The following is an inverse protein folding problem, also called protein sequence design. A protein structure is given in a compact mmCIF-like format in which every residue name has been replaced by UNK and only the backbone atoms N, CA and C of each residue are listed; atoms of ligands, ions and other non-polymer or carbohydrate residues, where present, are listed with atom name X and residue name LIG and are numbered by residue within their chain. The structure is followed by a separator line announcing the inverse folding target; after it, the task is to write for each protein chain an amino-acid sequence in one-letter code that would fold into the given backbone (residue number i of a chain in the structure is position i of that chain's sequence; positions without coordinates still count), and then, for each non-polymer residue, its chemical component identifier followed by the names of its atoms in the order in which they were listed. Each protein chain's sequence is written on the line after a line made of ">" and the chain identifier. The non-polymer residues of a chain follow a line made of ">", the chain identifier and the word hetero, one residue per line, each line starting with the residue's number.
data_IF_709446062359
#
_entry.id   IF_709446062359
#
_cell.length_a   1.000
_cell.length_b   1.000
_cell.length_c   1.000
_cell.angle_alpha   90.00
_cell.angle_beta   90.00
_cell.angle_gamma   90.00
#
_symmetry.space_group_name_H-M   'P 1'
#
loop_
_entity.id
_entity.type
_entity.pdbx_description
1 polymer ?
#
# COMPACT_ATOMS: atom_id res chain seq x y z
N UNK A 1 13.98 -21.61 12.09
CA UNK A 1 12.78 -21.28 11.00
C UNK A 1 12.06 -22.14 11.94
N UNK A 2 10.96 -21.19 11.90
CA UNK A 2 9.20 -21.75 12.50
C UNK A 2 8.72 -20.16 12.68
N UNK A 3 8.08 -19.78 11.20
CA UNK A 3 7.45 -19.09 11.61
C UNK A 3 5.93 -19.54 11.72
N UNK A 4 5.20 -19.19 13.09
CA UNK A 4 4.29 -19.76 13.24
C UNK A 4 3.08 -18.81 12.97
N UNK A 5 1.94 -19.49 12.30
CA UNK A 5 0.81 -19.29 12.03
C UNK A 5 0.39 -17.75 12.47
N UNK A 6 0.25 -17.30 11.49
CA UNK A 6 -0.63 -15.91 11.04
C UNK A 6 -2.06 -16.19 11.60
N UNK A 7 -2.47 -15.77 13.00
CA UNK A 7 -3.89 -15.98 13.71
C UNK A 7 -4.14 -15.28 12.76
N UNK A 8 -5.81 -15.52 12.24
CA UNK A 8 -7.13 -14.63 11.63
C UNK A 8 -7.34 -13.33 12.62
N UNK A 9 -7.43 -12.63 12.06
CA UNK A 9 -7.75 -11.71 13.12
C UNK A 9 -9.34 -11.48 13.46
N UNK A 10 -10.21 -12.31 13.03
CA UNK A 10 -11.37 -12.74 12.95
C UNK A 10 -12.17 -13.84 12.63
N UNK A 11 -13.20 -14.50 13.66
CA UNK A 11 -13.66 -15.91 13.21
C UNK A 11 -14.35 -15.83 12.05
N UNK A 12 -14.20 -17.10 11.21
CA UNK A 12 -14.43 -17.45 10.00
C UNK A 12 -16.47 -16.87 9.90
N UNK A 13 -16.37 -17.33 11.28
CA UNK A 13 -18.20 -17.13 11.63
C UNK A 13 -18.79 -15.38 11.38
N UNK A 14 -17.94 -14.63 11.60
CA UNK A 14 -18.10 -13.31 11.29
C UNK A 14 -17.66 -12.65 9.61
N UNK A 15 -17.46 -13.24 9.38
CA UNK A 15 -17.04 -12.72 7.37
C UNK A 15 -18.48 -12.86 6.42
N UNK A 16 -18.28 -11.55 6.41
CA UNK A 16 -19.59 -11.26 5.20
C UNK A 16 -19.13 -11.74 4.06
N UNK A 17 -19.89 -12.63 3.58
CA UNK A 17 -19.47 -13.60 2.16
C UNK A 17 -20.23 -12.73 1.50
N UNK A 18 -19.81 -12.62 0.52
CA UNK A 18 -20.37 -11.54 -1.15
C UNK A 18 -21.54 -12.96 -1.64
N UNK A 19 -22.50 -12.16 -2.05
CA UNK A 19 -23.33 -13.35 -2.87
C UNK A 19 -23.12 -13.03 -4.01
N UNK A 20 -22.34 -11.99 -4.74
CA UNK A 20 -22.23 -12.03 -6.00
C UNK A 20 -20.50 -12.10 -6.03
N UNK A 21 -19.89 -11.58 -7.78
CA UNK A 21 -19.05 -11.76 -8.43
C UNK A 21 -18.30 -10.41 -7.76
N UNK A 22 -17.18 -10.33 -6.83
CA UNK A 22 -16.68 -8.67 -6.78
C UNK A 22 -15.31 -8.45 -7.66
N UNK A 23 -15.85 -7.39 -8.03
CA UNK A 23 -14.84 -6.98 -9.12
C UNK A 23 -14.79 -5.40 -8.50
N UNK A 24 -13.43 -5.63 -9.00
CA UNK A 24 -12.57 -3.90 -8.08
C UNK A 24 -12.15 -3.25 -9.42
N UNK A 25 -12.81 -2.23 -9.64
CA UNK A 25 -12.29 -1.55 -10.86
C UNK A 25 -10.75 -0.72 -10.69
N UNK A 26 -9.88 -1.19 -11.90
CA UNK A 26 -7.95 -0.73 -11.54
C UNK A 26 -8.16 0.65 -12.49
N UNK A 27 -8.99 0.60 -13.88
CA UNK A 27 -8.17 1.46 -14.21
C UNK A 27 -9.69 2.28 -14.83
N UNK A 28 -10.36 3.57 -14.54
CA UNK A 28 -11.29 4.10 -15.04
C UNK A 28 -11.03 4.54 -16.60
N UNK A 29 -9.91 4.78 -17.49
CA UNK A 29 -9.99 5.08 -18.93
C UNK A 29 -10.28 3.74 -19.72
N UNK A 30 -9.74 2.41 -19.12
CA UNK A 30 -9.85 1.37 -19.99
C UNK A 30 -11.19 0.73 -19.86
N UNK A 31 -11.26 0.52 -18.59
CA UNK A 31 -12.37 -0.36 -18.09
C UNK A 31 -11.66 -1.76 -17.29
N UNK A 32 -10.41 -1.68 -16.87
CA UNK A 32 -9.69 -2.83 -16.60
C UNK A 32 -10.30 -2.94 -15.49
N UNK A 33 -10.32 -4.24 -14.12
CA UNK A 33 -11.54 -4.59 -13.37
C UNK A 33 -10.32 -5.93 -12.88
N UNK A 34 -10.26 -6.24 -11.18
CA UNK A 34 -9.75 -7.43 -10.94
C UNK A 34 -11.20 -7.99 -10.28
N UNK A 35 -10.90 -9.28 -10.70
CA UNK A 35 -12.42 -10.09 -10.38
C UNK A 35 -11.72 -11.31 -9.50
N UNK A 36 -12.71 -11.51 -8.81
CA UNK A 36 -12.43 -12.93 -7.50
C UNK A 36 -13.75 -13.54 -7.18
N UNK A 37 -13.88 -14.43 -7.97
CA UNK A 37 -14.90 -15.70 -7.83
C UNK A 37 -14.86 -15.94 -6.18
N UNK A 38 -15.46 -15.45 -5.17
CA UNK A 38 -15.85 -16.19 -3.84
C UNK A 38 -16.82 -17.08 -4.07
N UNK A 39 -16.37 -18.60 -4.00
CA UNK A 39 -17.78 -19.39 -3.53
C UNK A 39 -18.07 -19.13 -1.94
N UNK A 40 -19.21 -19.09 -2.02
CA UNK A 40 -19.91 -19.15 -0.43
C UNK A 40 -19.80 -19.93 0.19
N UNK A 41 -19.12 -20.68 1.62
CA UNK A 41 -18.43 -20.80 2.23
C UNK A 41 -20.13 -21.12 2.93
N UNK A 42 -20.76 -22.18 3.05
CA UNK A 42 -22.25 -22.18 4.39
C UNK A 42 -21.40 -23.10 6.00
N UNK A 43 -20.81 -21.83 6.35
CA UNK A 43 -20.07 -22.14 7.70
C UNK A 43 -20.84 -22.66 8.46
N UNK A 44 -21.97 -23.01 8.76
CA UNK A 44 -23.24 -23.56 9.65
C UNK A 44 -23.23 -24.84 9.31
N UNK A 45 -22.88 -25.45 7.93
CA UNK A 45 -23.74 -26.67 7.62
C UNK A 45 -21.90 -27.33 7.82
N UNK A 46 -20.88 -26.61 7.47
CA UNK A 46 -19.66 -27.12 7.48
C UNK A 46 -19.06 -27.41 8.82
N UNK A 47 -19.87 -26.43 10.01
CA UNK A 47 -19.60 -26.66 11.48
C UNK A 47 -20.54 -27.94 11.88
N UNK A 48 -21.36 -27.87 11.43
CA UNK A 48 -22.80 -29.26 11.78
C UNK A 48 -21.66 -29.83 11.83
N UNK A 49 -21.43 -30.42 10.21
CA UNK A 49 -20.85 -32.03 9.60
C UNK A 49 -20.36 -32.20 10.92
N UNK A 50 -18.72 -31.17 10.94
CA UNK A 50 -17.87 -31.23 11.76
C UNK A 50 -18.06 -31.87 13.14
N UNK A 51 -19.02 -31.54 13.47
CA UNK A 51 -19.42 -31.71 15.00
C UNK A 51 -20.03 -32.68 15.68
N UNK A 52 -20.94 -33.55 14.01
CA UNK A 52 -21.14 -34.95 14.24
C UNK A 52 -20.49 -35.96 13.81
N UNK A 53 -19.52 -35.71 13.98
CA UNK A 53 -18.26 -37.07 13.49
C UNK A 53 -18.45 -37.35 11.97
N UNK A 54 -18.58 -36.60 10.99
CA UNK A 54 -18.73 -36.26 9.84
C UNK A 54 -17.39 -36.64 9.06
N UNK A 55 -17.13 -37.71 8.46
CA UNK A 55 -15.25 -37.63 7.49
C UNK A 55 -15.96 -37.41 6.02
N UNK A 56 -15.84 -36.14 5.50
CA UNK A 56 -15.64 -36.30 3.77
C UNK A 56 -15.04 -37.71 3.41
N UNK A 57 -16.14 -38.40 1.96
CA UNK A 57 -15.51 -39.80 1.79
C UNK A 57 -13.87 -38.86 0.60
N UNK A 58 -13.48 -40.07 0.06
CA UNK A 58 -12.62 -40.08 -1.24
C UNK A 58 -12.96 -38.57 -2.60
N UNK A 59 -14.43 -38.66 -2.92
CA UNK A 59 -14.65 -37.58 -3.85
C UNK A 59 -15.18 -35.90 -3.12
N UNK A 60 -15.50 -36.51 -1.83
CA UNK A 60 -15.63 -35.13 -1.44
C UNK A 60 -14.27 -34.42 -0.71
N UNK A 61 -13.37 -35.25 -0.34
CA UNK A 61 -11.48 -34.29 -0.20
C UNK A 61 -11.23 -33.84 -1.57
N UNK A 62 -11.40 -34.46 -2.02
CA UNK A 62 -10.92 -34.09 -3.46
C UNK A 62 -11.86 -32.76 -4.15
N UNK A 63 -12.86 -32.49 -4.06
CA UNK A 63 -13.39 -31.57 -4.10
C UNK A 63 -13.09 -30.26 -3.34
N UNK A 64 -12.63 -31.12 -1.99
CA UNK A 64 -12.36 -29.62 -1.08
C UNK A 64 -11.27 -29.10 -1.44
N UNK A 65 -9.91 -30.10 -1.93
CA UNK A 65 -8.94 -29.76 -2.27
C UNK A 65 -8.87 -29.18 -3.19
N UNK A 66 -9.64 -29.43 -4.23
CA UNK A 66 -9.41 -28.54 -5.53
C UNK A 66 -10.12 -27.19 -5.21
N UNK A 67 -11.05 -26.50 -3.56
CA UNK A 67 -11.34 -25.70 -3.62
C UNK A 67 -10.61 -25.17 -2.75
N UNK A 68 -9.41 -25.54 -2.58
CA UNK A 68 -8.26 -25.19 -1.34
C UNK A 68 -7.23 -24.75 -2.15
N UNK A 69 -6.91 -25.45 -3.45
CA UNK A 69 -6.13 -25.01 -4.84
C UNK A 69 -6.68 -23.81 -5.49
N UNK A 70 -7.67 -23.78 -5.69
CA UNK A 70 -8.27 -22.68 -6.29
C UNK A 70 -8.25 -21.05 -5.47
N UNK A 71 -8.98 -21.53 -4.43
CA UNK A 71 -8.87 -20.38 -3.74
C UNK A 71 -7.36 -19.88 -3.06
N UNK A 72 -6.29 -20.03 -3.06
CA UNK A 72 -4.43 -20.10 -2.88
C UNK A 72 -4.12 -19.37 -4.42
N UNK A 73 -4.64 -20.34 -5.72
CA UNK A 73 -4.88 -19.41 -6.90
C UNK A 73 -5.35 -17.79 -6.72
N UNK A 74 -6.09 -17.96 -6.21
CA UNK A 74 -7.04 -16.82 -6.57
C UNK A 74 -6.69 -15.38 -5.51
N UNK A 75 -6.09 -15.60 -3.82
CA UNK A 75 -5.16 -14.95 -3.25
C UNK A 75 -3.27 -14.74 -4.19
N UNK A 76 -2.83 -15.57 -4.68
CA UNK A 76 -1.38 -15.43 -5.30
C UNK A 76 -1.59 -14.36 -5.97
N UNK A 77 -2.91 -14.63 -7.25
CA UNK A 77 -3.28 -13.46 -7.86
C UNK A 77 -3.59 -11.93 -7.06
N UNK A 78 -4.36 -12.37 -6.35
CA UNK A 78 -4.25 -10.58 -5.44
C UNK A 78 -3.37 -10.23 -4.76
N UNK A 79 -2.69 -10.79 -4.45
CA UNK A 79 -0.76 -10.43 -3.79
C UNK A 79 0.10 -9.79 -5.55
N UNK A 80 -0.20 -10.59 -6.39
CA UNK A 80 0.73 -10.47 -7.31
C UNK A 80 -0.09 -8.95 -8.07
N UNK A 81 -1.21 -8.66 -8.38
CA UNK A 81 -2.09 -7.44 -8.52
C UNK A 81 -1.55 -6.43 -7.39
N UNK A 82 -1.88 -6.30 -6.01
CA UNK A 82 -1.11 -5.62 -4.86
C UNK A 82 -0.17 -4.99 -5.23
N UNK A 83 1.05 -5.90 -5.52
CA UNK A 83 2.57 -5.44 -5.91
C UNK A 83 2.16 -4.79 -7.09
N UNK A 84 1.89 -5.20 -8.37
CA UNK A 84 2.00 -4.66 -9.31
C UNK A 84 1.24 -3.18 -9.55
N UNK A 85 0.35 -2.64 -8.68
CA UNK A 85 -0.49 -1.71 -8.34
C UNK A 85 0.62 -0.54 -7.25
N UNK A 86 1.43 -1.24 -6.28
CA UNK A 86 2.00 -0.57 -5.52
C UNK A 86 3.23 0.03 -6.21
N UNK A 87 3.91 -1.03 -7.05
CA UNK A 87 4.84 -0.45 -8.10
C UNK A 87 4.57 0.62 -8.97
N UNK A 88 3.26 0.55 -9.41
CA UNK A 88 2.76 1.83 -10.39
C UNK A 88 2.25 3.24 -9.32
N UNK A 89 2.20 2.77 -8.06
CA UNK A 89 1.83 4.23 -7.32
C UNK A 89 3.10 4.76 -7.00
N UNK A 90 4.34 3.85 -6.49
CA UNK A 90 5.97 4.74 -6.52
C UNK A 90 6.02 5.45 -7.86
N UNK A 91 5.96 5.11 -9.00
CA UNK A 91 6.15 5.68 -10.14
C UNK A 91 5.52 6.55 -10.69
N UNK A 92 4.31 6.91 -10.14
CA UNK A 92 3.81 8.20 -10.23
C UNK A 92 4.24 9.18 -8.73
N UNK A 93 4.37 8.80 -8.35
CA UNK A 93 4.71 9.27 -6.87
C UNK A 93 6.58 9.97 -6.99
N UNK A 94 7.25 9.18 -8.11
CA UNK A 94 8.41 9.77 -8.55
C UNK A 94 8.49 10.67 -9.80
N UNK A 95 7.31 10.71 -10.18
CA UNK A 95 6.71 11.75 -11.23
C UNK A 95 6.40 12.65 -11.08
N UNK A 96 5.76 12.85 -9.86
CA UNK A 96 5.13 14.19 -8.83
C UNK A 96 6.30 14.71 -8.35
N UNK A 97 7.51 14.12 -7.64
CA UNK A 97 8.30 14.61 -6.90
C UNK A 97 9.21 15.20 -8.09
N UNK A 98 9.56 14.55 -9.36
CA UNK A 98 10.10 15.38 -10.43
C UNK A 98 9.61 17.10 -11.28
N UNK A 99 8.18 16.94 -11.12
CA UNK A 99 7.77 17.66 -11.20
C UNK A 99 7.69 19.21 -10.39
N UNK A 100 7.54 18.67 -9.14
CA UNK A 100 7.99 19.92 -7.49
C UNK A 100 8.52 20.63 -7.89
N UNK A 101 10.18 19.36 -8.39
CA UNK A 101 11.12 19.94 -8.35
C UNK A 101 11.62 20.78 -9.67
N UNK A 102 11.24 20.32 -10.97
CA UNK A 102 11.09 21.19 -12.22
C UNK A 102 10.31 22.51 -11.69
N UNK A 103 8.89 22.70 -11.11
CA UNK A 103 8.56 23.99 -10.43
C UNK A 103 9.52 24.89 -9.61
N UNK A 104 10.20 24.54 -8.50
CA UNK A 104 10.54 24.90 -7.63
C UNK A 104 12.20 25.62 -8.81
N UNK A 105 12.84 24.50 -9.25
CA UNK A 105 13.72 25.66 -10.46
C UNK A 105 13.33 26.43 -11.08
N UNK A 106 12.03 26.77 -12.20
CA UNK A 106 11.72 27.75 -12.44
C UNK A 106 11.12 28.77 -11.27
N UNK A 107 10.34 28.48 -10.28
CA UNK A 107 10.80 29.64 -9.45
C UNK A 107 11.86 30.02 -9.13
N UNK A 108 13.05 29.68 -8.70
CA UNK A 108 14.05 29.97 -8.35
C UNK A 108 14.83 30.98 -9.73
N UNK A 109 14.76 30.67 -10.60
CA UNK A 109 15.05 31.62 -12.07
C UNK A 109 13.82 32.46 -12.25
N UNK A 110 13.24 32.82 -11.42
CA UNK A 110 12.42 33.90 -11.34
C UNK A 110 12.20 34.91 -10.36
N UNK A 111 12.96 34.53 -9.08
CA UNK A 111 12.89 35.14 -8.23
C UNK A 111 13.97 36.17 -8.57
N UNK A 112 13.61 37.84 -8.13
CA UNK A 112 14.27 38.48 -8.01
C UNK A 112 15.75 38.91 -7.68
N UNK A 113 15.82 37.92 -6.71
CA UNK A 113 17.90 37.86 -6.17
C UNK A 113 18.28 37.77 -6.62
N UNK A 114 18.44 36.98 -8.26
CA UNK A 114 19.74 37.45 -9.30
C UNK A 114 19.62 38.70 -9.81
N UNK A 115 18.94 39.71 -9.58
CA UNK A 115 19.39 41.11 -9.84
C UNK A 115 19.11 42.01 -8.61
N UNK A 116 19.90 41.34 -7.44
CA UNK A 116 20.11 42.19 -6.43
C UNK A 116 21.72 42.22 -6.95
N UNK A 117 22.22 43.97 -6.18
CA UNK A 117 23.19 44.17 -6.68
C UNK A 117 24.00 42.91 -5.67
N UNK A 118 25.74 43.11 -5.93
CA UNK A 118 26.43 42.20 -5.22
C UNK A 118 26.84 42.75 -3.88
N UNK A 119 27.03 43.90 -3.48
CA UNK A 119 26.74 44.66 -2.37
C UNK A 119 25.58 44.13 -1.44
N UNK A 120 24.62 43.84 -1.74
CA UNK A 120 23.46 43.76 -1.32
C UNK A 120 23.64 42.44 -0.64
N UNK A 121 23.93 41.38 -1.80
CA UNK A 121 23.98 40.06 -1.67
C UNK A 121 25.44 39.64 -0.28
N UNK A 122 26.33 40.79 -0.53
CA UNK A 122 27.36 40.52 0.85
C UNK A 122 26.45 41.20 1.94
N UNK A 123 25.66 42.05 1.91
CA UNK A 123 25.18 42.89 3.32
C UNK A 123 24.34 41.16 3.86
N UNK A 124 23.57 40.85 3.08
CA UNK A 124 22.52 39.33 3.71
C UNK A 124 23.34 38.46 4.11
N UNK A 125 24.70 37.54 3.20
CA UNK A 125 25.69 36.97 3.89
C UNK A 125 26.06 37.39 5.12
N UNK A 126 26.80 38.08 5.29
CA UNK A 126 27.59 39.38 6.23
C UNK A 126 26.53 38.91 7.54
N UNK A 127 24.98 39.88 7.37
CA UNK A 127 23.92 39.67 8.27
C UNK A 127 23.42 37.61 8.84
N UNK A 128 23.48 36.63 7.86
CA UNK A 128 23.27 36.01 8.39
C UNK A 128 24.03 35.10 8.64
N UNK A 129 25.72 34.75 8.09
CA UNK A 129 26.70 33.87 8.35
C UNK A 129 27.51 34.60 9.48
N UNK A 130 27.73 35.74 8.89
CA UNK A 130 28.66 36.33 10.06
C UNK A 130 28.25 37.79 11.28
N UNK A 131 26.68 37.76 11.09
CA UNK A 131 26.23 38.26 12.19
C UNK A 131 25.52 37.65 13.66
N UNK A 132 25.86 37.83 14.69
CA UNK A 132 25.80 37.74 16.22
C UNK A 132 24.14 36.72 15.92
N UNK A 133 23.23 36.53 14.97
CA UNK A 133 21.96 35.85 15.02
C UNK A 133 22.70 34.51 15.02
N UNK A 134 23.40 33.99 14.79
CA UNK A 134 23.58 32.56 14.76
C UNK A 134 23.75 32.05 16.48
N UNK A 135 22.70 31.97 17.19
CA UNK A 135 22.94 30.98 18.28
C UNK A 135 21.94 29.87 17.87
N UNK A 136 22.23 29.51 17.15
CA UNK A 136 21.58 28.01 17.02
C UNK A 136 22.20 27.03 18.02
N UNK A 137 21.04 26.93 19.14
CA UNK A 137 21.62 26.34 20.57
C UNK A 137 21.15 25.08 20.10
N UNK A 138 21.64 24.01 19.70
CA UNK A 138 21.91 22.79 19.71
C UNK A 138 22.19 22.00 20.99
N UNK A 139 20.80 21.83 21.65
CA UNK A 139 20.70 21.38 23.20
C UNK A 139 21.25 20.15 22.83
N UNK A 140 22.22 19.57 23.51
CA UNK A 140 22.63 18.26 23.59
C UNK A 140 22.06 18.28 24.89
N UNK A 141 21.16 17.36 24.66
CA UNK A 141 19.75 16.74 26.23
C UNK A 141 21.02 15.27 25.78
N UNK A 142 21.89 15.30 26.67
CA UNK A 142 22.43 13.73 27.15
C UNK A 142 22.30 14.10 28.34
N UNK A 143 21.03 13.23 29.14
CA UNK A 143 21.13 12.61 30.70
C UNK A 143 20.12 11.46 30.49
#
# INVERSE_FOLDING_TARGET
>A
MLNALKIYPESISHCVWPKERVATRLCAKCGDSFQLDLHELKYDETIHRMRCGYSPDGLERAVYSQLLDDAQTDLDRCQSELRRLQDLSREIEAQQKLLEAYMAGIRCMMSPIYKLPQEMLGEIFQHICCGDTGVNHISNDDD
#
